data_IF_245563032752
#
_entry.id   IF_245563032752
#
_cell.length_a   1.000
_cell.length_b   1.000
_cell.length_c   1.000
_cell.angle_alpha   90.00
_cell.angle_beta   90.00
_cell.angle_gamma   90.00
#
_symmetry.space_group_name_H-M   'P 1'
#
loop_
_entity.id
_entity.type
_entity.pdbx_description
1 polymer ?
#
# COMPACT_ATOMS: atom_id res chain seq x y z
N UNK A 1 -17.25 69.76 -55.06
CA UNK A 1 -17.57 71.22 -54.92
C UNK A 1 -17.41 71.05 -52.95
N UNK A 2 -16.72 72.16 -52.42
CA UNK A 2 -16.56 72.65 -51.31
C UNK A 2 -16.21 71.54 -50.07
N UNK A 3 -14.89 71.60 -50.08
CA UNK A 3 -14.46 71.38 -48.62
C UNK A 3 -14.78 71.66 -47.13
N UNK A 4 -14.29 71.23 -46.25
CA UNK A 4 -14.24 71.65 -44.95
C UNK A 4 -13.19 71.12 -43.95
N UNK A 5 -12.18 71.56 -43.72
CA UNK A 5 -11.21 71.20 -42.53
C UNK A 5 -11.89 71.30 -41.19
N UNK A 6 -11.75 70.74 -40.13
CA UNK A 6 -12.07 70.86 -39.12
C UNK A 6 -10.60 70.19 -38.07
N UNK A 7 -9.63 70.98 -37.73
CA UNK A 7 -8.94 71.25 -36.95
C UNK A 7 -9.38 71.06 -35.15
N UNK A 8 -9.19 69.69 -34.74
CA UNK A 8 -9.31 69.91 -32.93
C UNK A 8 -8.73 69.36 -32.33
N UNK A 9 -7.64 70.05 -31.85
CA UNK A 9 -6.58 69.94 -30.93
C UNK A 9 -7.69 69.45 -29.71
N UNK A 10 -7.15 68.73 -28.91
CA UNK A 10 -7.57 67.88 -27.50
C UNK A 10 -5.94 67.58 -26.77
N UNK A 11 -5.59 68.56 -26.03
CA UNK A 11 -4.51 68.03 -24.52
C UNK A 11 -4.70 66.53 -24.24
N UNK A 12 -3.67 66.11 -24.12
CA UNK A 12 -3.14 65.29 -23.55
C UNK A 12 -2.86 65.46 -22.03
N UNK A 13 -4.12 64.61 -21.37
CA UNK A 13 -3.62 64.78 -19.70
C UNK A 13 -3.11 63.58 -19.49
N UNK A 14 -1.96 63.64 -18.94
CA UNK A 14 -1.03 62.61 -18.26
C UNK A 14 -2.31 61.83 -17.41
N UNK A 15 -2.21 60.26 -17.71
CA UNK A 15 -2.60 59.54 -16.71
C UNK A 15 -1.64 58.72 -16.04
N UNK A 16 -1.10 58.60 -15.38
CA UNK A 16 0.04 57.64 -14.77
C UNK A 16 -0.59 56.31 -14.31
N UNK A 17 -1.20 55.54 -15.13
CA UNK A 17 -1.56 54.11 -14.77
C UNK A 17 -0.14 53.53 -13.51
N UNK A 18 -0.34 53.52 -12.57
CA UNK A 18 0.67 52.32 -11.64
C UNK A 18 0.29 51.21 -11.98
N UNK A 19 1.14 51.01 -12.46
CA UNK A 19 1.42 49.83 -12.74
C UNK A 19 1.66 48.64 -11.60
N UNK A 20 1.16 47.96 -10.77
CA UNK A 20 0.28 47.54 -9.75
C UNK A 20 1.27 46.29 -10.11
N UNK A 21 2.65 45.83 -9.48
CA UNK A 21 3.67 44.52 -10.15
C UNK A 21 2.92 43.75 -8.85
N UNK A 22 1.64 42.41 -9.00
CA UNK A 22 1.58 41.25 -8.45
C UNK A 22 2.48 40.73 -8.61
N UNK A 23 3.21 39.82 -7.94
CA UNK A 23 3.66 39.09 -7.99
C UNK A 23 3.01 37.76 -7.97
N UNK A 24 3.19 37.09 -9.37
CA UNK A 24 2.94 36.22 -10.34
C UNK A 24 2.95 35.45 -9.28
N UNK A 25 2.77 35.06 -8.08
CA UNK A 25 2.61 33.19 -7.43
C UNK A 25 2.96 31.78 -7.92
N UNK A 26 3.83 31.73 -9.06
CA UNK A 26 3.98 30.78 -9.82
C UNK A 26 3.89 29.54 -8.85
N UNK A 27 2.97 28.98 -8.32
CA UNK A 27 2.87 27.74 -7.66
C UNK A 27 3.52 26.52 -8.93
N UNK A 28 4.53 26.17 -8.68
CA UNK A 28 4.84 24.96 -9.30
C UNK A 28 4.38 23.38 -8.52
N UNK A 29 3.27 23.26 -9.10
CA UNK A 29 3.03 21.96 -8.70
C UNK A 29 4.28 20.65 -8.61
N UNK A 30 4.85 20.73 -8.24
CA UNK A 30 5.52 19.29 -8.19
C UNK A 30 4.75 18.18 -8.40
N UNK A 31 4.27 17.39 -9.65
CA UNK A 31 3.46 16.25 -9.73
C UNK A 31 5.02 15.41 -9.12
N UNK A 32 4.77 14.99 -7.72
CA UNK A 32 5.93 13.77 -7.47
C UNK A 32 4.96 12.42 -8.57
N UNK A 33 6.00 11.91 -9.64
CA UNK A 33 5.77 11.61 -10.45
C UNK A 33 6.12 9.99 -9.27
N UNK A 34 4.67 9.36 -9.42
CA UNK A 34 4.75 8.01 -8.81
C UNK A 34 5.35 6.89 -9.67
N UNK A 35 7.00 6.74 -9.12
CA UNK A 35 8.00 6.51 -9.92
C UNK A 35 7.25 4.81 -9.77
N UNK A 36 6.99 4.26 -11.04
CA UNK A 36 6.93 2.59 -10.82
C UNK A 36 7.57 1.80 -10.57
N UNK A 37 7.50 0.67 -9.47
CA UNK A 37 8.16 -0.15 -9.24
C UNK A 37 9.15 0.05 -8.42
N UNK A 38 9.99 0.30 -7.09
CA UNK A 38 10.58 -0.63 -6.37
C UNK A 38 9.96 -1.09 -5.81
N UNK A 39 10.06 -2.48 -5.39
CA UNK A 39 9.98 -3.41 -4.90
C UNK A 39 9.74 -2.88 -3.55
N UNK A 40 8.64 -2.55 -2.95
CA UNK A 40 8.66 -2.28 -1.53
C UNK A 40 8.79 -3.40 -0.43
N UNK A 41 9.82 -2.97 0.36
CA UNK A 41 10.47 -3.88 1.44
C UNK A 41 9.65 -4.36 2.65
N UNK A 42 9.38 -5.23 2.58
CA UNK A 42 8.29 -5.70 4.04
C UNK A 42 8.74 -5.21 5.20
N UNK A 43 7.58 -4.45 5.94
CA UNK A 43 7.68 -3.70 7.24
C UNK A 43 7.22 -4.84 8.29
N UNK A 44 8.01 -5.42 8.84
CA UNK A 44 7.46 -6.02 10.20
C UNK A 44 6.49 -5.50 11.07
N UNK A 45 5.07 -6.30 11.26
CA UNK A 45 4.42 -5.57 12.30
C UNK A 45 4.70 -5.12 13.56
N UNK A 46 5.01 -4.19 14.21
CA UNK A 46 5.26 -3.56 15.26
C UNK A 46 4.98 -4.31 16.85
N UNK A 47 5.88 -4.99 16.95
CA UNK A 47 6.00 -5.67 18.24
C UNK A 47 5.71 -7.36 17.73
N UNK A 48 6.21 -7.51 16.41
CA UNK A 48 5.56 -9.33 16.11
C UNK A 48 7.21 -9.45 16.33
N UNK A 49 7.30 -11.15 16.20
CA UNK A 49 8.51 -11.92 16.53
C UNK A 49 8.65 -12.70 15.47
N UNK A 50 9.76 -12.89 15.18
CA UNK A 50 10.41 -13.88 14.25
C UNK A 50 9.70 -14.95 14.60
N UNK A 51 8.90 -16.46 14.09
CA UNK A 51 8.97 -17.38 14.36
C UNK A 51 9.33 -19.14 13.86
N UNK A 52 10.57 -19.01 14.18
CA UNK A 52 11.58 -20.05 13.31
C UNK A 52 10.58 -21.45 13.08
N UNK A 53 10.11 -21.71 13.48
CA UNK A 53 9.60 -23.01 13.01
C UNK A 53 8.12 -22.70 12.29
N UNK A 54 7.24 -21.75 12.62
CA UNK A 54 6.25 -21.39 10.89
C UNK A 54 7.29 -20.96 10.19
N UNK A 55 8.81 -20.20 10.07
CA UNK A 55 8.62 -19.87 8.70
C UNK A 55 9.57 -21.32 8.10
N UNK A 56 10.01 -22.38 8.78
CA UNK A 56 10.40 -23.53 8.10
C UNK A 56 9.30 -23.89 7.55
N UNK A 57 8.27 -23.99 8.43
CA UNK A 57 7.09 -24.59 7.75
C UNK A 57 6.32 -24.35 6.48
N UNK A 58 6.28 -23.14 6.71
CA UNK A 58 5.81 -21.84 5.22
C UNK A 58 6.88 -21.97 4.42
N UNK A 59 7.90 -22.10 4.22
CA UNK A 59 9.39 -22.53 3.07
C UNK A 59 9.16 -24.11 3.03
N UNK A 60 8.50 -25.05 3.43
CA UNK A 60 8.62 -25.98 3.17
C UNK A 60 6.66 -26.34 2.43
N UNK A 61 6.10 -25.27 2.32
CA UNK A 61 4.88 -25.40 1.69
C UNK A 61 4.87 -24.58 0.67
N UNK A 62 6.18 -23.83 -0.11
CA UNK A 62 6.17 -23.21 -1.04
C UNK A 62 7.51 -23.38 -1.41
N UNK A 63 7.89 -24.52 -1.96
CA UNK A 63 9.49 -24.80 -2.70
C UNK A 63 9.56 -23.90 -3.76
N UNK A 64 10.73 -23.96 -3.78
CA UNK A 64 12.05 -22.66 -4.44
C UNK A 64 10.94 -21.19 -4.34
N UNK A 65 10.66 -20.74 -3.06
CA UNK A 65 10.31 -19.61 -2.78
C UNK A 65 11.11 -19.47 -1.43
N UNK A 66 11.24 -18.09 -1.25
CA UNK A 66 11.85 -17.69 0.35
C UNK A 66 10.75 -17.25 1.17
N UNK A 67 10.51 -17.96 2.22
CA UNK A 67 9.17 -17.71 3.26
C UNK A 67 10.10 -17.12 4.29
N UNK A 68 8.99 -16.33 5.69
CA UNK A 68 9.29 -15.84 6.53
C UNK A 68 8.00 -15.84 7.39
N UNK A 69 7.90 -16.40 8.58
CA UNK A 69 6.97 -16.01 9.62
C UNK A 69 6.86 -14.90 10.94
N UNK A 70 6.03 -14.06 11.45
CA UNK A 70 6.27 -13.67 12.32
C UNK A 70 4.95 -13.59 12.81
N UNK A 71 4.92 -13.80 14.05
CA UNK A 71 3.65 -13.77 15.16
C UNK A 71 3.44 -12.74 15.95
N UNK A 72 2.33 -12.03 16.12
CA UNK A 72 1.77 -11.64 17.40
C UNK A 72 0.50 -11.98 18.15
N UNK A 73 0.11 -11.28 19.02
CA UNK A 73 -1.12 -11.57 20.05
C UNK A 73 -1.60 -10.82 19.42
N UNK A 74 -1.71 -9.79 18.64
CA UNK A 74 -2.94 -8.58 18.32
C UNK A 74 -3.66 -9.37 17.29
N UNK A 75 -5.24 -9.01 17.03
CA UNK A 75 -6.09 -9.24 16.74
C UNK A 75 -5.63 -9.27 15.17
N UNK A 76 -6.33 -10.41 14.08
CA UNK A 76 -6.19 -10.22 12.37
C UNK A 76 -6.76 -8.84 12.32
N UNK A 77 -7.67 -7.97 12.65
CA UNK A 77 -8.14 -7.27 11.99
C UNK A 77 -7.44 -5.99 12.08
N UNK A 78 -6.77 -6.07 13.72
CA UNK A 78 -5.54 -5.01 14.02
C UNK A 78 -4.68 -4.94 13.06
N UNK A 79 -3.77 -6.03 12.87
CA UNK A 79 -2.98 -6.44 12.16
C UNK A 79 -3.31 -6.15 10.13
N UNK A 80 -4.14 -6.57 9.83
CA UNK A 80 -4.43 -6.28 8.64
C UNK A 80 -5.01 -4.48 8.35
N UNK A 81 -5.26 -4.24 8.92
CA UNK A 81 -5.50 -2.85 9.43
C UNK A 81 -4.00 -1.96 8.90
N UNK A 82 -3.22 -2.21 9.94
CA UNK A 82 -1.58 -2.09 9.12
C UNK A 82 -1.24 -2.27 8.11
N UNK A 83 -1.11 -3.45 7.72
CA UNK A 83 -0.95 -3.73 6.48
C UNK A 83 -2.03 -2.94 4.82
N UNK A 84 -2.74 -2.44 5.00
CA UNK A 84 -3.78 -1.61 4.12
C UNK A 84 -3.20 -0.50 4.65
N UNK A 85 -2.52 0.30 4.98
CA UNK A 85 -2.32 1.23 4.78
C UNK A 85 -0.58 1.50 4.23
N UNK A 86 -0.27 0.00 4.01
CA UNK A 86 1.09 -0.01 3.01
C UNK A 86 0.87 -0.46 1.90
N UNK A 87 -0.01 -1.72 1.70
CA UNK A 87 0.29 -2.05 0.77
C UNK A 87 -0.91 -2.55 0.13
N UNK A 88 -1.00 -3.49 -1.36
CA UNK A 88 -2.39 -3.70 -1.39
C UNK A 88 -3.02 -5.07 -1.07
N UNK A 89 -3.56 -5.00 -1.15
CA UNK A 89 -4.95 -6.19 -0.62
C UNK A 89 -5.00 -6.88 -1.64
N UNK A 90 -5.21 -8.28 -1.54
CA UNK A 90 -5.46 -8.89 -2.70
C UNK A 90 -6.77 -9.88 -2.64
N UNK A 91 -7.77 -9.81 -3.07
CA UNK A 91 -9.29 -10.18 -2.63
C UNK A 91 -9.39 -11.43 -3.30
N UNK A 92 -9.59 -12.23 -2.71
CA UNK A 92 -9.48 -13.69 -2.11
C UNK A 92 -10.58 -13.93 -0.95
N UNK A 93 -10.97 -15.37 -1.01
CA UNK A 93 -11.64 -16.11 0.21
C UNK A 93 -11.01 -15.83 1.26
N UNK A 94 -11.14 -15.01 2.27
CA UNK A 94 -10.90 -14.48 3.39
C UNK A 94 -10.82 -16.02 5.10
N UNK A 95 -11.83 -17.06 4.67
CA UNK A 95 -11.78 -17.49 5.48
C UNK A 95 -11.54 -19.16 5.12
N UNK A 96 -10.97 -19.88 6.20
CA UNK A 96 -11.07 -21.50 5.71
C UNK A 96 -11.72 -22.34 6.40
N UNK A 97 -11.22 -23.95 6.76
CA UNK A 97 -12.31 -24.46 8.12
C UNK A 97 -12.86 -23.86 9.47
N UNK A 98 -13.85 -24.55 10.21
CA UNK A 98 -13.99 -24.25 11.53
C UNK A 98 -12.43 -24.90 12.41
N UNK A 99 -12.33 -24.84 12.96
CA UNK A 99 -11.86 -25.57 14.17
C UNK A 99 -12.26 -26.37 15.00
N UNK A 100 -12.19 -27.74 15.30
CA UNK A 100 -12.68 -27.91 16.97
C UNK A 100 -13.00 -27.56 17.88
N UNK A 101 -12.06 -26.76 18.08
CA UNK A 101 -12.89 -25.26 19.18
C UNK A 101 -14.14 -24.79 18.24
N UNK A 102 -14.50 -24.78 16.85
CA UNK A 102 -15.26 -23.87 17.05
C UNK A 102 -14.97 -22.65 16.15
N UNK A 103 -13.92 -22.33 16.52
CA UNK A 103 -13.42 -21.36 16.04
C UNK A 103 -12.80 -21.27 14.23
N UNK A 104 -13.06 -20.13 13.59
CA UNK A 104 -12.82 -20.06 12.04
C UNK A 104 -11.98 -19.59 11.57
N UNK A 105 -10.51 -20.35 11.02
CA UNK A 105 -9.43 -19.89 10.25
C UNK A 105 -9.73 -18.80 9.91
N UNK A 106 -9.24 -17.66 9.72
CA UNK A 106 -9.46 -16.45 8.75
C UNK A 106 -7.79 -16.06 8.00
N UNK A 107 -8.03 -15.50 7.38
CA UNK A 107 -6.88 -14.67 6.74
C UNK A 107 -6.68 -13.65 5.23
N UNK A 108 -6.12 -12.85 5.53
CA UNK A 108 -6.31 -11.68 4.31
C UNK A 108 -4.80 -11.75 3.74
N UNK A 109 -4.49 -11.34 2.46
CA UNK A 109 -3.59 -11.44 1.73
C UNK A 109 -3.36 -9.41 0.69
N UNK A 110 -2.02 -9.60 0.98
CA UNK A 110 -1.42 -8.31 0.50
C UNK A 110 -0.15 -8.25 -0.33
N UNK A 111 0.13 -7.90 -1.46
CA UNK A 111 1.13 -7.70 -2.62
C UNK A 111 1.79 -7.03 -1.86
N UNK A 112 3.11 -6.95 -1.59
CA UNK A 112 4.28 -6.55 -1.28
C UNK A 112 4.53 -5.79 -2.14
N UNK A 113 4.80 -6.15 -3.55
CA UNK A 113 5.68 -5.88 -4.61
C UNK A 113 3.83 -5.05 -5.41
N UNK A 114 2.91 -4.44 -4.83
CA UNK A 114 1.72 -3.40 -5.98
C UNK A 114 1.34 -4.71 -6.54
N UNK A 115 1.42 -6.27 -7.01
CA UNK A 115 0.55 -7.10 -7.91
C UNK A 115 -0.91 -7.21 -7.48
N UNK A 116 -1.78 -7.48 -8.65
CA UNK A 116 -3.29 -7.27 -8.48
C UNK A 116 -3.70 -8.92 -7.76
N UNK A 117 -2.68 -10.00 -8.14
CA UNK A 117 -3.23 -11.45 -7.36
C UNK A 117 -2.16 -11.98 -7.11
N UNK A 118 -2.28 -13.27 -6.33
CA UNK A 118 -1.01 -13.89 -6.07
C UNK A 118 -0.39 -14.38 -7.11
N UNK A 119 -0.58 -14.84 -8.27
CA UNK A 119 -0.46 -15.29 -9.77
C UNK A 119 0.70 -14.15 -10.33
N UNK A 120 0.49 -13.30 -10.19
CA UNK A 120 1.10 -11.78 -10.62
C UNK A 120 2.35 -11.31 -9.62
N UNK A 121 1.95 -11.46 -8.19
CA UNK A 121 3.14 -11.21 -6.88
C UNK A 121 3.73 -12.33 -7.23
N UNK A 122 5.66 -11.53 -7.15
CA UNK A 122 6.51 -12.05 -6.39
C UNK A 122 6.73 -12.14 -5.28
N UNK A 123 6.71 -11.21 -4.58
CA UNK A 123 6.77 -10.28 -3.16
C UNK A 123 5.15 -10.53 -2.80
N UNK A 124 4.58 -11.25 -1.57
CA UNK A 124 3.27 -11.07 -1.12
C UNK A 124 3.21 -11.80 0.86
N UNK A 125 2.28 -11.26 1.08
CA UNK A 125 1.96 -12.43 2.41
C UNK A 125 0.46 -12.22 3.18
N UNK A 126 0.88 -13.40 3.74
CA UNK A 126 -0.66 -13.65 4.33
C UNK A 126 -0.26 -13.55 5.53
N UNK A 127 -1.91 -12.95 5.97
CA UNK A 127 -1.73 -12.58 7.79
C UNK A 127 -2.99 -13.46 7.65
N UNK A 128 -3.22 -14.34 8.74
CA UNK A 128 -3.85 -15.13 9.42
C UNK A 128 -3.59 -15.58 10.89
N UNK A 129 -5.16 -15.83 10.89
CA UNK A 129 -5.42 -16.39 12.37
C UNK A 129 -6.84 -16.86 13.07
N UNK A 130 -6.74 -17.91 13.58
CA UNK A 130 -5.29 -18.63 14.52
C UNK A 130 -4.43 -18.98 13.64
N UNK A 131 -3.38 -19.03 14.24
CA UNK A 131 -2.19 -19.84 13.20
C UNK A 131 -2.61 -21.82 13.25
N UNK A 132 -2.20 -22.45 12.19
CA UNK A 132 -2.32 -23.47 12.20
C UNK A 132 -1.55 -23.93 10.53
N UNK A 133 -0.78 -24.78 11.69
CA UNK A 133 1.10 -25.08 11.30
C UNK A 133 0.80 -27.16 11.26
N UNK A 134 1.98 -26.95 11.01
CA UNK A 134 2.30 -28.31 10.99
C UNK A 134 1.91 -28.76 9.84
N UNK A 135 2.27 -30.41 9.40
CA UNK A 135 1.93 -31.26 8.12
C UNK A 135 1.28 -31.51 8.38
N UNK A 136 0.35 -31.79 9.77
CA UNK A 136 -0.91 -32.28 10.01
C UNK A 136 -2.36 -31.58 10.17
N UNK A 137 -1.79 -30.36 10.31
CA UNK A 137 -2.70 -29.16 10.85
C UNK A 137 -2.61 -29.30 12.14
N UNK A 138 -2.17 -29.58 12.81
CA UNK A 138 -2.40 -29.92 14.56
C UNK A 138 -1.76 -28.72 15.60
N UNK A 139 -0.66 -28.54 14.69
CA UNK A 139 -0.34 -27.17 15.67
C UNK A 139 -1.51 -25.79 15.77
N UNK A 140 -2.00 -25.48 16.57
CA UNK A 140 -3.33 -24.95 16.89
C UNK A 140 -2.58 -23.52 17.90
N UNK A 141 -2.23 -22.32 17.61
CA UNK A 141 -2.06 -21.42 18.17
C UNK A 141 -3.13 -20.34 18.56
N UNK A 142 -3.51 -19.31 18.91
CA UNK A 142 -4.35 -18.40 19.13
C UNK A 142 -3.77 -17.22 19.02
N UNK A 143 -2.78 -16.81 17.88
CA UNK A 143 -1.69 -15.80 17.55
C UNK A 143 -2.19 -15.52 15.82
N UNK A 144 -2.23 -14.16 15.57
CA UNK A 144 -1.61 -14.37 14.11
C UNK A 144 -0.41 -14.17 13.65
N UNK A 145 -0.30 -15.30 12.88
CA UNK A 145 0.68 -15.17 11.98
C UNK A 145 1.13 -14.52 10.61
N UNK A 146 2.00 -13.71 10.41
CA UNK A 146 2.38 -12.93 9.01
C UNK A 146 3.35 -13.71 8.19
N UNK A 147 3.11 -14.78 7.27
CA UNK A 147 3.89 -15.37 6.80
C UNK A 147 4.62 -14.47 5.37
N UNK A 148 5.21 -13.94 5.05
CA UNK A 148 5.94 -13.63 3.70
C UNK A 148 6.57 -14.07 2.84
N UNK A 149 6.43 -13.85 1.51
CA UNK A 149 6.60 -15.45 0.81
C UNK A 149 6.93 -14.60 -0.84
N UNK A 150 8.37 -14.50 -0.93
CA UNK A 150 8.95 -13.73 -2.38
C UNK A 150 9.36 -15.06 -3.01
N UNK A 151 9.43 -14.43 -4.59
CA UNK A 151 10.02 -16.05 -5.76
C UNK A 151 10.95 -15.48 -5.68
N UNK A 152 12.03 -16.21 -6.19
CA UNK A 152 13.62 -16.29 -6.12
C UNK A 152 13.80 -15.65 -7.99
#
# INVERSE_FOLDING_TARGET
MKRLAVVLNCKRKGLMRKISLLPVVVIIFMVAGVAPGRAQDFKPYPGSKVDEKASREASAAVPGKESQAYTTTDALDKVSAFYKGLYKEITMRSSGPKLPSGEQVRWVFFAIDGGTSLAQSKYWMKVQRPYVGGTDGKDVRDVTVIQTVRSK
#
